data_IF_533171409605
#
_entry.id   IF_533171409605
#
_cell.length_a   1.000
_cell.length_b   1.000
_cell.length_c   1.000
_cell.angle_alpha   90.00
_cell.angle_beta   90.00
_cell.angle_gamma   90.00
#
_symmetry.space_group_name_H-M   'P 1'
#
loop_
_entity.id
_entity.type
_entity.pdbx_description
1 polymer ?
#
# COMPACT_ATOMS: atom_id res chain seq x y z
N UNK A 1 -4.65 -18.71 7.03
CA UNK A 1 -5.32 -18.71 5.99
C UNK A 1 -3.80 -19.04 5.14
N UNK A 2 -3.76 -20.41 4.01
CA UNK A 2 -2.56 -20.57 3.13
C UNK A 2 -3.35 -19.54 2.03
N UNK A 3 -2.63 -18.36 1.88
CA UNK A 3 -2.75 -17.53 0.59
C UNK A 3 -2.33 -18.44 -0.38
N UNK A 4 -3.11 -19.03 -1.60
CA UNK A 4 -2.81 -20.40 -2.41
C UNK A 4 -1.97 -18.86 -3.57
N UNK A 5 -0.51 -19.32 -3.57
CA UNK A 5 0.00 -18.04 -4.53
C UNK A 5 -0.13 -18.76 -5.78
N UNK A 6 -0.96 -17.63 -6.38
CA UNK A 6 -1.78 -17.24 -7.56
C UNK A 6 0.17 -17.16 -8.51
N UNK A 7 0.00 -18.33 -9.83
CA UNK A 7 0.55 -18.27 -11.01
C UNK A 7 1.07 -16.84 -11.77
N UNK A 8 2.44 -16.26 -11.40
CA UNK A 8 2.29 -15.28 -12.22
C UNK A 8 3.14 -15.38 -13.79
N UNK A 9 3.57 -15.32 -14.55
CA UNK A 9 4.55 -15.79 -15.46
C UNK A 9 5.24 -14.38 -15.93
N UNK A 10 6.18 -14.66 -16.44
CA UNK A 10 7.39 -13.32 -17.01
C UNK A 10 6.76 -12.56 -17.64
N UNK A 11 5.79 -12.69 -18.50
CA UNK A 11 4.80 -12.01 -19.22
C UNK A 11 3.69 -10.71 -18.24
N UNK A 12 3.20 -11.46 -17.42
CA UNK A 12 2.35 -10.83 -16.44
C UNK A 12 3.59 -10.18 -15.80
N UNK A 13 4.84 -10.69 -15.07
CA UNK A 13 5.75 -9.50 -14.25
C UNK A 13 5.79 -8.37 -15.50
N UNK A 14 6.48 -8.49 -16.52
CA UNK A 14 6.67 -7.68 -17.18
C UNK A 14 5.62 -6.11 -17.43
N UNK A 15 3.91 -7.00 -17.63
CA UNK A 15 3.26 -6.02 -17.79
C UNK A 15 2.84 -5.46 -16.63
N UNK A 16 2.67 -6.15 -15.39
CA UNK A 16 3.07 -5.18 -13.92
C UNK A 16 3.98 -4.15 -13.65
N UNK A 17 5.65 -4.43 -13.90
CA UNK A 17 6.35 -3.52 -13.92
C UNK A 17 6.23 -1.96 -14.83
N UNK A 18 5.38 -2.31 -15.66
CA UNK A 18 5.42 -1.01 -16.77
C UNK A 18 3.61 -0.19 -16.19
N UNK A 19 2.50 -0.92 -15.73
CA UNK A 19 1.19 -0.69 -15.31
C UNK A 19 0.86 -0.14 -13.87
N UNK A 20 2.80 -0.57 -12.90
CA UNK A 20 3.11 -0.39 -12.00
C UNK A 20 3.31 1.07 -11.45
N UNK A 21 4.10 1.47 -12.59
CA UNK A 21 4.81 3.06 -12.49
C UNK A 21 4.14 3.83 -13.03
N UNK A 22 3.03 3.43 -14.00
CA UNK A 22 2.24 4.30 -14.45
C UNK A 22 1.13 3.87 -14.77
N UNK A 23 -0.57 3.50 -14.09
CA UNK A 23 -1.94 3.26 -13.96
C UNK A 23 -2.26 3.76 -15.44
N UNK A 24 -1.87 4.76 -16.28
CA UNK A 24 -2.56 5.39 -16.93
C UNK A 24 -1.74 5.17 -18.27
N UNK A 25 -0.75 4.61 -18.33
CA UNK A 25 -0.01 4.23 -19.99
C UNK A 25 -0.64 3.11 -20.78
N UNK A 26 -1.11 3.60 -21.89
CA UNK A 26 -1.74 2.79 -22.89
C UNK A 26 -1.73 1.55 -23.64
N UNK A 27 -2.50 0.35 -22.87
CA UNK A 27 -2.63 -0.90 -23.59
C UNK A 27 -1.85 -1.26 -24.58
N UNK A 28 -2.09 -0.47 -25.55
CA UNK A 28 -0.82 -0.31 -26.92
C UNK A 28 0.19 -0.98 -26.69
N UNK A 29 0.94 0.41 -25.69
CA UNK A 29 2.16 1.06 -25.79
C UNK A 29 3.06 -0.04 -24.61
N UNK A 30 1.76 -0.84 -23.87
CA UNK A 30 2.42 -2.08 -23.04
C UNK A 30 2.89 -2.71 -23.75
N UNK A 31 1.43 -3.13 -25.06
CA UNK A 31 1.64 -4.49 -25.67
C UNK A 31 2.67 -4.45 -26.57
N UNK A 32 3.13 -3.36 -27.39
CA UNK A 32 4.63 -2.98 -28.18
C UNK A 32 5.87 -3.35 -27.14
N UNK A 33 6.02 -2.47 -25.83
CA UNK A 33 7.52 -3.52 -25.34
C UNK A 33 7.34 -4.96 -24.92
N UNK A 34 5.91 -5.05 -24.53
CA UNK A 34 6.08 -6.61 -24.04
C UNK A 34 5.76 -7.86 -25.03
N UNK A 35 5.89 -7.21 -26.55
CA UNK A 35 5.83 -8.29 -27.37
C UNK A 35 4.66 -9.20 -27.88
N UNK A 36 3.65 -8.56 -27.49
CA UNK A 36 2.25 -9.19 -27.50
C UNK A 36 1.41 -8.15 -28.32
N UNK A 37 0.11 -8.81 -28.26
CA UNK A 37 -1.77 -7.95 -29.31
C UNK A 37 -1.86 -7.16 -27.76
N UNK A 38 -2.46 -6.75 -28.21
CA UNK A 38 -3.27 -5.28 -26.94
C UNK A 38 -4.41 -6.20 -26.66
N UNK A 39 -5.26 -6.94 -27.12
CA UNK A 39 -5.64 -7.95 -26.44
C UNK A 39 -5.49 -9.02 -25.75
N UNK A 40 -4.62 -9.58 -26.53
CA UNK A 40 -3.69 -10.62 -25.18
C UNK A 40 -3.19 -9.76 -23.92
N UNK A 41 -2.66 -8.59 -23.79
CA UNK A 41 -2.29 -7.44 -22.72
C UNK A 41 -3.58 -7.16 -21.46
N UNK A 42 -4.50 -7.03 -22.11
CA UNK A 42 -5.70 -6.85 -21.84
C UNK A 42 -6.74 -7.97 -20.89
N UNK A 43 -6.40 -9.23 -21.50
CA UNK A 43 -7.11 -10.47 -21.07
C UNK A 43 -6.11 -10.58 -19.85
N UNK A 44 -4.60 -10.75 -19.79
CA UNK A 44 -3.98 -10.63 -18.56
C UNK A 44 -4.44 -9.88 -17.57
N UNK A 45 -4.48 -8.36 -17.95
CA UNK A 45 -4.56 -7.67 -17.29
C UNK A 45 -6.17 -8.04 -16.05
N UNK A 46 -7.23 -8.53 -17.12
CA UNK A 46 -8.40 -8.66 -16.74
C UNK A 46 -8.31 -10.11 -15.28
N UNK A 47 -7.45 -10.52 -16.05
CA UNK A 47 -7.23 -11.82 -15.25
C UNK A 47 -6.25 -11.51 -14.19
N UNK A 48 -5.66 -10.82 -13.96
CA UNK A 48 -4.61 -9.84 -13.01
C UNK A 48 -5.83 -9.41 -11.38
N UNK A 49 -6.50 -8.66 -12.61
CA UNK A 49 -7.44 -8.06 -11.15
C UNK A 49 -8.74 -9.24 -10.77
N UNK A 50 -9.30 -9.83 -11.49
CA UNK A 50 -10.02 -10.78 -10.84
C UNK A 50 -9.57 -12.09 -9.95
N UNK A 51 -8.13 -12.26 -10.23
CA UNK A 51 -6.84 -13.22 -9.03
C UNK A 51 -6.62 -12.35 -8.15
N UNK A 52 -7.01 -11.28 -7.62
CA UNK A 52 -6.54 -10.24 -6.87
C UNK A 52 -5.21 -9.89 -6.54
N UNK A 53 -4.37 -10.15 -8.07
CA UNK A 53 -3.15 -9.82 -7.93
C UNK A 53 -2.89 -7.99 -8.26
N UNK A 54 -3.86 -7.29 -8.97
CA UNK A 54 -3.89 -6.08 -9.28
C UNK A 54 -5.48 -5.56 -8.44
N UNK A 55 -5.21 -4.86 -7.20
CA UNK A 55 -5.99 -4.63 -6.33
C UNK A 55 -6.88 -3.25 -6.49
N UNK A 56 -6.19 -2.56 -7.05
CA UNK A 56 -7.01 -1.54 -7.44
C UNK A 56 -5.46 -0.48 -8.39
N UNK A 57 -6.14 0.53 -8.54
CA UNK A 57 -4.89 1.75 -9.10
C UNK A 57 -5.88 3.13 -8.58
N UNK A 58 -4.74 4.16 -8.14
CA UNK A 58 -4.95 4.98 -7.16
C UNK A 58 -3.91 6.64 -8.17
N UNK A 59 -4.18 7.35 -7.82
CA UNK A 59 -3.16 8.54 -7.98
C UNK A 59 -2.03 9.07 -6.66
N UNK A 60 -1.10 9.03 -7.25
CA UNK A 60 0.35 9.41 -6.16
C UNK A 60 -0.24 10.87 -5.91
N UNK A 61 -0.81 11.42 -4.77
CA UNK A 61 -1.00 12.87 -4.55
C UNK A 61 0.20 13.63 -3.34
N UNK A 62 0.76 14.20 -3.88
CA UNK A 62 1.66 15.38 -3.37
C UNK A 62 1.35 15.72 -1.95
N UNK A 63 1.19 14.99 -0.65
CA UNK A 63 0.86 15.05 0.45
C UNK A 63 0.94 16.97 1.02
N UNK A 64 2.04 17.51 0.63
CA UNK A 64 2.00 19.38 0.85
C UNK A 64 1.80 19.94 -0.09
N UNK A 65 1.39 19.64 -1.23
CA UNK A 65 0.49 20.30 -1.93
C UNK A 65 -1.30 20.95 -2.07
N UNK A 66 -1.14 19.75 -0.81
CA UNK A 66 -2.58 19.66 -0.09
C UNK A 66 -2.61 19.81 1.11
N UNK A 67 -1.64 20.07 1.66
CA UNK A 67 -1.49 20.96 2.91
C UNK A 67 -1.31 20.03 4.33
N UNK A 68 -0.61 19.00 3.88
CA UNK A 68 -0.28 17.61 4.92
C UNK A 68 1.75 18.42 5.38
N UNK A 69 1.64 18.26 6.27
CA UNK A 69 3.17 18.97 6.46
C UNK A 69 4.13 18.08 7.13
N UNK A 70 3.55 17.16 7.78
CA UNK A 70 4.52 16.36 8.70
C UNK A 70 4.02 15.10 8.26
N UNK A 71 5.03 14.76 8.14
CA UNK A 71 4.59 12.34 8.04
C UNK A 71 5.11 12.12 9.44
N UNK A 72 4.16 11.35 10.15
CA UNK A 72 4.85 11.30 11.58
C UNK A 72 4.89 9.57 11.23
N UNK A 73 5.79 8.88 12.20
CA UNK A 73 5.79 7.46 12.43
C UNK A 73 5.53 6.62 14.18
N UNK A 74 4.45 5.99 14.05
CA UNK A 74 3.91 6.15 15.54
C UNK A 74 4.09 4.32 15.19
N UNK A 75 5.23 4.43 16.89
CA UNK A 75 5.10 2.53 17.09
C UNK A 75 4.15 2.46 18.45
N UNK A 76 4.12 1.36 18.00
CA UNK A 76 2.46 0.79 18.72
C UNK A 76 3.34 -0.64 19.56
N UNK A 77 3.29 -0.67 21.07
CA UNK A 77 3.85 -1.69 21.43
C UNK A 77 2.78 -2.60 22.52
N UNK A 78 2.22 -3.22 22.29
CA UNK A 78 0.87 -4.38 22.72
C UNK A 78 1.50 -5.38 23.99
N UNK A 79 0.75 -4.93 25.35
CA UNK A 79 1.61 -5.97 26.56
C UNK A 79 0.64 -7.15 25.96
N UNK A 80 -0.32 -7.48 25.53
CA UNK A 80 -0.70 -8.68 25.18
C UNK A 80 -1.13 -9.02 23.73
N UNK A 81 -0.75 -9.65 23.25
CA UNK A 81 -1.02 -10.33 21.29
C UNK A 81 -2.46 -10.30 21.36
N UNK A 82 -3.28 -10.70 22.09
CA UNK A 82 -4.62 -10.97 22.43
C UNK A 82 -5.85 -9.91 21.74
N UNK A 83 -5.00 -8.56 21.93
CA UNK A 83 -6.10 -7.24 21.86
C UNK A 83 -5.74 -6.55 20.26
N UNK A 84 -5.08 -7.55 19.56
CA UNK A 84 -4.06 -6.89 18.25
C UNK A 84 -5.17 -6.36 17.21
N UNK A 85 -6.82 -7.31 17.10
CA UNK A 85 -7.23 -7.05 16.43
C UNK A 85 -8.50 -5.95 16.81
N UNK A 86 -8.51 -5.26 18.19
CA UNK A 86 -9.21 -4.94 18.67
C UNK A 86 -8.51 -3.33 18.31
N UNK A 87 -7.17 -3.20 18.71
CA UNK A 87 -6.61 -2.39 18.29
C UNK A 87 -6.17 -1.52 16.82
N UNK A 88 -6.23 -2.78 15.72
CA UNK A 88 -6.42 -2.51 14.19
C UNK A 88 -7.66 -1.86 14.18
N UNK A 89 -8.83 -1.91 14.64
CA UNK A 89 -10.16 -1.73 14.50
C UNK A 89 -10.29 -0.31 15.11
N UNK A 90 -9.83 -0.32 15.98
CA UNK A 90 -9.67 1.26 16.39
C UNK A 90 -8.48 2.25 15.71
N UNK A 91 -7.43 2.08 15.03
CA UNK A 91 -6.62 1.99 14.36
C UNK A 91 -7.37 2.55 13.10
N UNK A 92 -7.74 2.07 12.33
CA UNK A 92 -8.45 1.76 11.18
C UNK A 92 -9.46 2.98 10.98
N UNK A 93 -10.24 3.80 12.31
CA UNK A 93 -11.09 4.69 12.30
C UNK A 93 -10.49 5.99 12.53
N UNK A 94 -9.16 5.90 12.57
CA UNK A 94 -8.64 7.37 12.31
C UNK A 94 -8.04 7.45 10.98
N UNK A 95 -8.69 8.93 10.26
CA UNK A 95 -8.02 9.35 9.06
C UNK A 95 -6.77 9.50 8.44
N UNK A 96 -6.29 10.17 9.77
CA UNK A 96 -4.89 10.58 9.50
C UNK A 96 -3.82 9.29 9.38
N UNK A 97 -4.03 8.02 9.76
CA UNK A 97 -3.50 7.18 9.82
C UNK A 97 -3.84 6.12 8.20
N UNK A 98 -2.28 6.67 7.90
CA UNK A 98 -2.08 6.13 6.21
C UNK A 98 -2.09 4.49 6.22
N UNK A 99 -0.93 4.15 6.78
CA UNK A 99 -0.60 2.65 6.81
C UNK A 99 0.01 2.59 8.32
N UNK A 100 -0.61 0.74 8.58
CA UNK A 100 -0.24 0.64 9.59
C UNK A 100 0.45 -1.04 9.23
N UNK A 101 2.02 -1.45 9.95
CA UNK A 101 2.46 -2.32 9.39
C UNK A 101 2.63 -3.05 10.66
N UNK A 102 2.49 -4.46 10.65
CA UNK A 102 3.21 -5.13 11.58
C UNK A 102 4.74 -4.95 11.75
N UNK A 103 5.56 -5.46 13.40
CA UNK A 103 7.32 -5.46 12.91
C UNK A 103 7.60 -6.51 13.42
N UNK A 104 8.90 -7.00 13.30
CA UNK A 104 9.74 -7.30 14.57
C UNK A 104 10.63 -6.33 15.12
N UNK A 105 10.51 -6.61 15.97
CA UNK A 105 11.09 -5.64 16.89
C UNK A 105 10.57 -5.04 18.37
N UNK A 106 11.16 -3.74 18.82
CA UNK A 106 10.66 -2.92 20.08
C UNK A 106 9.24 -2.59 19.79
N UNK A 107 8.54 -2.39 18.78
CA UNK A 107 7.11 -2.04 18.71
C UNK A 107 6.70 -3.29 17.71
N UNK A 108 5.20 -3.68 18.25
CA UNK A 108 4.63 -4.69 17.52
C UNK A 108 3.75 -3.96 16.67
N UNK A 109 3.25 -3.13 16.49
CA UNK A 109 2.82 -2.38 14.81
C UNK A 109 3.70 -1.20 14.71
N UNK A 110 4.06 -0.40 13.55
CA UNK A 110 4.24 0.84 13.08
C UNK A 110 3.56 1.41 12.10
N UNK A 111 2.87 2.46 12.56
CA UNK A 111 1.94 3.20 11.53
C UNK A 111 2.21 4.35 11.24
N UNK A 112 2.39 4.67 9.99
CA UNK A 112 2.66 6.10 9.63
C UNK A 112 1.34 7.17 9.62
N UNK A 113 1.38 8.43 9.37
CA UNK A 113 0.27 9.43 9.66
C UNK A 113 0.70 10.40 9.17
N UNK A 114 -0.32 11.55 8.38
CA UNK A 114 -0.03 12.40 7.43
C UNK A 114 -0.93 13.70 8.38
N UNK A 115 -0.16 14.57 8.88
CA UNK A 115 -0.87 15.81 9.46
C UNK A 115 -0.97 16.89 8.97
N UNK A 116 -1.78 18.13 9.12
CA UNK A 116 -1.96 19.11 8.19
C UNK A 116 -1.30 20.28 9.05
N UNK A 117 -0.77 20.34 10.32
CA UNK A 117 -0.26 20.73 11.32
C UNK A 117 1.60 20.76 11.05
N UNK A 118 2.12 21.85 11.01
CA UNK A 118 3.57 21.70 10.94
C UNK A 118 3.50 22.10 12.81
N UNK A 119 3.57 20.68 13.45
CA UNK A 119 4.25 20.88 14.69
C UNK A 119 5.82 20.61 14.49
N UNK A 120 6.47 21.23 15.53
CA UNK A 120 7.96 20.60 16.09
C UNK A 120 8.16 19.84 16.52
N UNK A 121 7.64 18.52 15.96
CA UNK A 121 7.57 17.21 16.65
C UNK A 121 9.18 17.20 16.84
N UNK A 122 9.56 17.22 17.57
CA UNK A 122 10.61 16.21 18.15
C UNK A 122 9.98 14.47 18.29
N UNK A 123 10.42 13.53 17.85
CA UNK A 123 9.71 12.71 18.00
C UNK A 123 9.11 11.82 19.49
N UNK A 124 8.09 12.18 19.42
CA UNK A 124 7.41 11.79 20.43
C UNK A 124 6.77 10.23 20.15
N UNK A 125 7.38 8.91 20.94
CA UNK A 125 7.17 7.97 20.81
C UNK A 125 6.01 8.19 21.60
N UNK A 126 4.82 7.67 21.11
CA UNK A 126 3.16 7.67 21.89
C UNK A 126 3.46 6.00 22.53
N UNK A 127 4.22 5.70 23.32
CA UNK A 127 3.61 4.41 23.80
C UNK A 127 1.95 4.64 24.53
N UNK A 128 1.08 3.24 23.85
CA UNK A 128 -0.14 3.72 24.32
C UNK A 128 -0.52 2.11 25.06
N UNK A 129 -0.38 2.31 26.67
CA UNK A 129 -0.47 0.83 27.52
C UNK A 129 -2.11 0.44 27.59
#
# INVERSE_FOLDING_TARGET
MKTKQKKIDNSDRKILSIIGRDARVPLKDVAKVCQMSRAAVHQRVLKMIENGVITGSRYDVNPQAVGYLTCTFVGISLDKGSRYQSVVDQISKIPEIVECHFTTGPYTMLCSSEMRVSVDVTPTIFCIW
#
